data_IF_349389285905
#
_entry.id   IF_349389285905
#
_cell.length_a   1.000
_cell.length_b   1.000
_cell.length_c   1.000
_cell.angle_alpha   90.00
_cell.angle_beta   90.00
_cell.angle_gamma   90.00
#
_symmetry.space_group_name_H-M   'P 1'
#
loop_
_entity.id
_entity.type
_entity.pdbx_description
1 polymer ?
#
# COMPACT_ATOMS: atom_id res chain seq x y z
N UNK A 1 44.76 -69.97 -1.05
CA UNK A 1 43.94 -69.27 0.14
C UNK A 1 43.49 -67.86 -0.50
N UNK A 2 42.07 -67.94 -1.28
CA UNK A 2 41.61 -66.60 -1.35
C UNK A 2 40.91 -66.13 -0.71
N UNK A 3 40.92 -64.83 -0.36
CA UNK A 3 39.99 -63.76 0.43
C UNK A 3 39.25 -63.02 -0.16
N UNK A 4 37.79 -63.66 -0.06
CA UNK A 4 37.61 -62.41 -1.04
C UNK A 4 36.70 -61.55 0.23
N UNK A 5 37.03 -60.58 -0.36
CA UNK A 5 36.34 -59.03 0.37
C UNK A 5 35.24 -58.71 0.45
N UNK A 6 33.98 -58.55 0.82
CA UNK A 6 32.59 -58.25 1.02
C UNK A 6 32.51 -56.76 0.82
N UNK A 7 32.35 -56.30 -0.18
CA UNK A 7 32.06 -54.91 0.16
C UNK A 7 30.60 -54.55 0.77
N UNK A 8 30.48 -54.02 1.64
CA UNK A 8 28.98 -53.59 1.82
C UNK A 8 28.72 -52.39 0.85
N UNK A 9 27.64 -52.24 0.38
CA UNK A 9 27.28 -51.25 -0.40
C UNK A 9 26.32 -50.67 0.66
N UNK A 10 26.47 -49.28 1.16
CA UNK A 10 25.91 -48.22 1.94
C UNK A 10 24.92 -47.59 0.80
N UNK A 11 23.62 -47.90 0.97
CA UNK A 11 22.56 -47.14 -0.23
C UNK A 11 22.47 -45.72 0.89
N UNK A 12 22.39 -44.80 0.00
CA UNK A 12 22.36 -43.62 0.31
C UNK A 12 20.60 -43.13 1.05
N UNK A 13 20.68 -42.95 2.14
CA UNK A 13 19.16 -42.11 3.00
C UNK A 13 18.94 -41.21 2.37
N UNK A 14 17.96 -41.20 1.49
CA UNK A 14 16.79 -40.60 0.65
C UNK A 14 16.22 -39.47 1.86
N UNK A 15 16.84 -38.15 2.28
CA UNK A 15 16.21 -37.35 3.33
C UNK A 15 14.28 -37.03 2.99
N UNK A 16 13.93 -37.52 3.68
CA UNK A 16 12.17 -37.48 3.40
C UNK A 16 12.22 -36.47 2.44
N UNK A 17 11.61 -36.10 1.79
CA UNK A 17 10.79 -35.24 1.32
C UNK A 17 10.06 -34.19 2.06
N UNK A 18 9.89 -32.98 2.09
CA UNK A 18 9.37 -31.90 2.77
C UNK A 18 8.03 -32.33 2.33
N UNK A 19 7.07 -33.02 3.57
CA UNK A 19 5.65 -33.06 3.40
C UNK A 19 4.74 -31.92 3.38
N UNK A 20 4.22 -32.05 2.06
CA UNK A 20 2.98 -30.81 1.13
C UNK A 20 2.37 -30.68 2.77
N UNK A 21 2.41 -29.35 2.88
CA UNK A 21 1.25 -29.00 3.74
C UNK A 21 0.19 -28.53 2.91
N UNK A 22 -0.72 -29.76 2.73
CA UNK A 22 -1.75 -29.28 2.57
C UNK A 22 -2.23 -28.40 2.69
N UNK A 23 -2.35 -27.36 2.07
CA UNK A 23 -3.04 -26.19 3.16
C UNK A 23 -4.44 -26.29 2.44
N UNK A 24 -5.12 -27.00 3.13
CA UNK A 24 -6.86 -26.77 2.87
C UNK A 24 -7.10 -25.12 3.08
N UNK A 25 -7.16 -25.07 2.56
CA UNK A 25 -7.79 -23.84 1.90
C UNK A 25 -9.78 -23.72 2.34
N UNK A 26 -9.28 -23.64 3.92
CA UNK A 26 -11.15 -23.90 4.31
C UNK A 26 -11.25 -22.17 3.69
N UNK A 27 -12.38 -23.27 2.79
CA UNK A 27 -13.21 -21.90 2.32
C UNK A 27 -14.01 -21.24 2.86
N UNK A 28 -13.42 -19.95 3.47
CA UNK A 28 -14.30 -18.75 4.08
C UNK A 28 -15.77 -18.30 3.46
N UNK A 29 -17.36 -18.96 3.70
CA UNK A 29 -18.29 -18.59 3.64
C UNK A 29 -18.24 -17.04 3.39
N UNK A 30 -17.49 -16.00 4.01
CA UNK A 30 -17.69 -15.04 4.68
C UNK A 30 -17.31 -13.67 3.30
N UNK A 31 -18.38 -12.86 2.81
CA UNK A 31 -18.13 -12.01 1.80
C UNK A 31 -16.76 -11.33 2.31
N UNK A 32 -16.10 -10.65 0.92
CA UNK A 32 -15.03 -9.92 1.16
C UNK A 32 -15.18 -8.66 1.70
N UNK A 33 -16.13 -8.32 2.48
CA UNK A 33 -16.33 -7.24 3.07
C UNK A 33 -14.94 -7.10 4.19
N UNK A 34 -14.43 -6.14 4.28
CA UNK A 34 -13.51 -5.59 5.37
C UNK A 34 -14.26 -5.48 6.44
N UNK A 35 -15.09 -7.11 6.80
CA UNK A 35 -15.68 -6.41 8.16
C UNK A 35 -14.40 -5.99 9.64
N UNK A 36 -14.94 -5.30 10.50
CA UNK A 36 -13.83 -5.43 11.74
C UNK A 36 -13.94 -6.06 12.37
N UNK A 37 -14.97 -7.12 12.26
CA UNK A 37 -14.63 -8.00 13.55
C UNK A 37 -14.11 -9.52 12.35
N UNK A 38 -13.21 -9.24 11.18
CA UNK A 38 -12.37 -10.28 11.25
C UNK A 38 -11.34 -10.80 11.79
N UNK A 39 -10.92 -10.25 12.44
CA UNK A 39 -10.03 -10.41 13.78
C UNK A 39 -9.27 -9.56 13.29
N UNK A 40 -8.87 -9.02 11.97
CA UNK A 40 -7.76 -8.67 12.23
C UNK A 40 -7.33 -6.98 12.69
N UNK A 41 -6.29 -6.90 13.97
CA UNK A 41 -6.14 -5.49 14.23
C UNK A 41 -5.15 -4.65 13.59
N UNK A 42 -6.20 -3.64 13.32
CA UNK A 42 -5.73 -2.45 13.07
C UNK A 42 -4.19 -1.83 13.79
N UNK A 43 -3.10 -2.06 13.55
CA UNK A 43 -2.29 -1.57 13.47
C UNK A 43 -2.32 0.31 14.56
N UNK A 44 -2.17 0.87 15.97
CA UNK A 44 -2.07 1.70 16.00
C UNK A 44 -0.89 2.50 14.99
N UNK A 45 -1.74 3.88 14.97
CA UNK A 45 -0.67 5.03 14.12
C UNK A 45 0.71 5.39 14.38
N UNK A 46 1.59 5.64 13.40
CA UNK A 46 2.50 6.23 13.89
C UNK A 46 2.60 7.25 14.73
N UNK A 47 3.49 7.35 15.69
CA UNK A 47 3.32 8.44 16.63
C UNK A 47 3.82 10.20 16.49
N UNK A 48 3.46 10.76 15.53
CA UNK A 48 3.57 11.90 15.29
C UNK A 48 3.54 12.88 15.99
N UNK A 49 4.25 14.27 15.75
CA UNK A 49 3.81 15.53 16.78
C UNK A 49 2.75 16.47 15.84
N UNK A 50 2.15 17.02 16.34
CA UNK A 50 0.94 18.03 15.76
C UNK A 50 1.65 19.04 14.42
N UNK A 51 3.01 19.24 15.19
CA UNK A 51 4.21 19.82 13.69
C UNK A 51 3.59 19.39 12.68
N UNK A 52 4.30 17.85 12.54
CA UNK A 52 4.50 16.94 11.63
C UNK A 52 3.13 16.72 10.83
N UNK A 53 1.99 16.10 11.92
CA UNK A 53 0.80 15.99 10.72
C UNK A 53 0.14 17.39 10.33
N UNK A 54 0.30 18.28 10.85
CA UNK A 54 0.47 19.63 9.76
C UNK A 54 1.17 20.07 8.38
N UNK A 55 2.48 19.20 8.89
CA UNK A 55 3.30 19.13 7.22
C UNK A 55 2.19 18.38 6.54
N UNK A 56 2.36 17.12 7.17
CA UNK A 56 1.53 15.90 6.81
C UNK A 56 -0.12 16.10 5.68
N UNK A 57 -0.47 16.80 6.22
CA UNK A 57 -1.66 17.73 5.70
C UNK A 57 -1.71 18.74 4.72
N UNK A 58 -0.69 19.11 4.56
CA UNK A 58 -0.30 20.45 3.59
C UNK A 58 -0.03 19.71 2.58
N UNK A 59 0.43 18.63 2.55
CA UNK A 59 1.08 17.67 1.52
C UNK A 59 -0.06 17.15 0.63
N UNK A 60 -0.97 16.27 1.89
CA UNK A 60 -2.03 15.84 1.45
C UNK A 60 -3.29 16.54 0.38
N UNK A 61 -3.17 17.68 1.10
CA UNK A 61 -3.94 19.00 0.27
C UNK A 61 -2.74 19.33 -1.09
N UNK A 62 -2.12 19.15 -1.46
CA UNK A 62 -1.55 19.34 -2.36
C UNK A 62 -1.20 18.72 -3.48
N UNK A 63 -1.53 17.17 -3.02
CA UNK A 63 -1.81 15.95 -3.84
C UNK A 63 -2.84 15.29 -4.59
N UNK A 64 -3.80 15.82 -3.46
CA UNK A 64 -5.61 15.10 -3.45
C UNK A 64 -5.88 16.34 -4.36
N UNK A 65 -7.15 15.61 -5.26
CA UNK A 65 -7.85 16.30 -6.30
C UNK A 65 -8.78 17.63 -5.78
N UNK A 66 -8.70 18.98 -6.17
CA UNK A 66 -9.46 20.22 -5.15
C UNK A 66 -10.94 19.44 -6.56
N UNK A 67 -12.12 20.17 -4.89
CA UNK A 67 -13.72 19.95 -5.21
C UNK A 67 -13.51 20.41 -7.22
N UNK A 68 -14.24 19.95 -7.53
CA UNK A 68 -15.85 18.80 -7.37
C UNK A 68 -14.94 17.48 -7.01
N UNK A 69 -14.09 16.90 -6.70
CA UNK A 69 -13.58 15.67 -6.30
C UNK A 69 -14.06 16.00 -4.97
N UNK A 70 -14.23 14.49 -4.50
CA UNK A 70 -13.83 14.17 -3.07
C UNK A 70 -12.92 14.77 -2.22
N UNK A 71 -13.89 15.94 -1.13
CA UNK A 71 -12.20 16.55 -0.83
C UNK A 71 -13.55 17.25 0.56
N UNK A 72 -13.24 16.74 2.09
CA UNK A 72 -13.38 17.26 3.08
C UNK A 72 -12.64 17.29 4.14
N UNK A 73 -12.92 17.94 5.65
CA UNK A 73 -11.75 17.76 6.15
C UNK A 73 -12.09 15.97 7.33
N UNK A 74 -12.46 15.33 6.71
CA UNK A 74 -12.87 14.45 7.45
C UNK A 74 -12.00 13.13 6.26
N UNK A 75 -12.02 13.51 5.21
CA UNK A 75 -11.70 12.77 3.88
C UNK A 75 -9.90 13.09 4.16
N UNK A 76 -9.47 14.25 4.64
CA UNK A 76 -7.66 14.59 4.96
C UNK A 76 -7.49 13.58 6.14
N UNK A 77 -8.47 13.33 6.87
CA UNK A 77 -7.99 12.84 8.41
C UNK A 77 -8.25 11.29 8.24
N UNK A 78 -8.87 10.69 7.72
CA UNK A 78 -8.92 9.78 7.58
C UNK A 78 -8.20 9.25 6.34
N UNK A 79 -7.39 9.65 5.57
CA UNK A 79 -5.90 9.58 4.54
C UNK A 79 -4.49 9.87 5.59
N UNK A 80 -4.46 11.18 6.94
CA UNK A 80 -3.71 11.18 7.58
C UNK A 80 -3.87 9.96 8.14
N UNK A 81 -4.75 9.32 9.17
CA UNK A 81 -4.76 7.88 9.46
C UNK A 81 -4.07 7.13 8.97
N UNK A 82 -4.62 6.77 7.72
CA UNK A 82 -3.88 5.47 6.92
C UNK A 82 -2.50 5.98 6.71
N UNK A 83 -2.08 6.77 6.00
CA UNK A 83 -0.83 7.18 5.89
C UNK A 83 0.37 6.40 7.15
N UNK A 84 -0.27 7.29 8.33
CA UNK A 84 0.82 6.67 9.87
C UNK A 84 -0.09 5.54 9.82
N UNK A 85 -0.80 4.57 10.11
CA UNK A 85 -0.94 3.17 9.86
C UNK A 85 -0.13 2.16 8.72
N UNK A 86 -0.43 2.70 7.65
CA UNK A 86 0.75 2.50 6.74
C UNK A 86 2.17 2.10 6.97
N UNK A 87 2.22 3.83 7.74
CA UNK A 87 3.93 3.64 8.34
C UNK A 87 4.41 2.41 9.21
N UNK A 88 3.75 1.74 9.88
CA UNK A 88 3.80 0.97 11.28
C UNK A 88 4.40 -0.05 10.69
N UNK A 89 3.41 -0.39 9.58
CA UNK A 89 4.27 -2.11 8.54
C UNK A 89 5.38 -1.32 7.77
N UNK A 90 5.87 -0.42 7.96
CA UNK A 90 7.11 -0.21 6.79
C UNK A 90 8.34 -0.71 7.97
N UNK A 91 9.36 -0.79 6.97
CA UNK A 91 10.74 -0.71 8.18
C UNK A 91 11.24 0.73 8.67
N UNK A 92 11.52 0.36 9.74
CA UNK A 92 11.50 1.69 10.78
C UNK A 92 12.54 2.84 9.97
N UNK A 93 13.48 2.50 9.12
CA UNK A 93 14.62 3.38 8.69
C UNK A 93 13.52 3.97 7.21
N UNK A 94 12.44 3.34 6.27
CA UNK A 94 11.67 3.81 5.11
C UNK A 94 10.72 4.52 5.69
N UNK A 95 10.34 4.61 7.03
CA UNK A 95 9.02 5.15 7.85
C UNK A 95 9.55 6.80 8.15
N UNK A 96 11.04 6.33 9.17
CA UNK A 96 11.41 8.06 9.26
C UNK A 96 11.79 8.30 8.45
N UNK A 97 12.18 8.10 7.02
CA UNK A 97 12.93 8.40 5.65
C UNK A 97 11.50 9.42 4.86
N UNK A 98 10.09 8.91 4.69
CA UNK A 98 8.68 9.19 4.73
C UNK A 98 8.19 10.12 5.52
N UNK A 99 8.14 10.24 7.22
CA UNK A 99 8.45 10.99 7.81
C UNK A 99 9.18 12.36 7.52
N UNK A 100 10.61 12.22 7.43
CA UNK A 100 11.18 13.34 7.35
C UNK A 100 11.11 14.27 5.77
N UNK A 101 10.35 13.64 4.83
CA UNK A 101 10.00 13.97 3.73
C UNK A 101 8.72 14.47 3.51
N UNK A 102 8.00 14.47 4.55
CA UNK A 102 6.44 15.51 5.37
C UNK A 102 7.88 16.70 4.96
N UNK A 103 8.56 17.05 6.28
CA UNK A 103 8.70 18.02 6.67
C UNK A 103 9.71 18.69 5.33
N UNK A 104 10.19 18.10 4.77
CA UNK A 104 11.11 18.48 3.97
C UNK A 104 10.10 19.23 2.89
N UNK A 105 9.43 18.35 2.37
CA UNK A 105 8.14 18.87 1.11
C UNK A 105 7.43 20.26 1.88
N UNK A 106 7.27 20.49 3.30
CA UNK A 106 6.30 21.54 3.68
C UNK A 106 6.96 22.83 3.56
N UNK A 107 8.75 22.31 4.20
CA UNK A 107 9.58 23.75 4.36
C UNK A 107 10.33 23.82 2.85
N UNK A 108 10.21 22.99 1.46
CA UNK A 108 10.70 23.13 0.58
C UNK A 108 10.30 24.87 -0.42
N UNK A 109 9.03 25.29 -0.29
CA UNK A 109 8.45 26.12 -0.74
C UNK A 109 9.21 27.55 -0.19
N UNK A 110 9.68 27.58 1.03
CA UNK A 110 10.27 28.33 2.00
C UNK A 110 12.05 28.00 1.40
N UNK A 111 12.57 27.75 1.32
CA UNK A 111 13.80 27.43 0.71
C UNK A 111 13.88 28.29 -0.65
N UNK A 112 12.50 27.59 -1.31
CA UNK A 112 12.79 28.17 -2.53
C UNK A 112 12.06 29.84 -2.75
N UNK A 113 12.64 30.51 -1.77
CA UNK A 113 12.25 32.22 -1.68
C UNK A 113 10.20 32.51 -1.88
N UNK A 114 9.89 31.25 -1.95
CA UNK A 114 8.12 31.88 -1.79
C UNK A 114 7.31 32.33 -0.49
N UNK A 115 8.30 32.48 0.34
CA UNK A 115 7.76 33.00 1.58
C UNK A 115 7.06 32.21 2.25
N UNK A 116 6.43 31.32 2.07
CA UNK A 116 5.26 30.76 2.64
C UNK A 116 6.13 29.15 2.93
N UNK A 117 5.28 27.99 3.85
CA UNK A 117 5.30 27.03 3.83
C UNK A 117 4.34 26.19 2.94
N UNK A 118 4.49 25.00 2.16
CA UNK A 118 3.20 24.02 1.89
C UNK A 118 2.16 24.26 1.91
N UNK A 119 1.78 23.98 3.46
CA UNK A 119 0.31 24.17 4.14
C UNK A 119 0.02 25.82 3.78
N UNK A 120 0.79 26.36 3.71
CA UNK A 120 0.37 27.64 3.60
C UNK A 120 -0.30 28.40 2.29
N UNK A 121 0.25 27.06 1.31
CA UNK A 121 0.19 27.94 -0.34
C UNK A 121 -1.54 27.23 -0.07
N UNK A 122 -2.10 28.18 -1.77
CA UNK A 122 -3.52 27.23 -2.29
C UNK A 122 -3.20 26.07 -2.73
N UNK A 123 -4.19 25.36 -2.97
CA UNK A 123 -4.11 24.20 -4.04
C UNK A 123 -3.26 24.53 -4.89
N UNK A 124 -3.43 25.34 -5.88
CA UNK A 124 -2.69 24.92 -7.51
C UNK A 124 -1.47 25.23 -7.59
N UNK A 125 -1.10 26.59 -6.68
CA UNK A 125 0.69 26.59 -6.45
C UNK A 125 1.06 25.60 -5.77
N UNK A 126 0.40 24.91 -4.80
CA UNK A 126 0.98 23.58 -4.37
C UNK A 126 1.36 22.30 -4.90
N UNK A 127 0.50 22.52 -6.01
CA UNK A 127 0.31 21.52 -6.47
C UNK A 127 1.39 20.92 -7.65
N UNK A 128 1.14 22.49 -8.16
CA UNK A 128 2.31 22.82 -9.56
C UNK A 128 4.25 22.76 -9.00
N UNK A 129 3.93 22.96 -7.41
CA UNK A 129 5.39 23.02 -6.65
C UNK A 129 5.57 21.22 -6.86
N UNK A 130 4.67 20.55 -6.28
CA UNK A 130 4.57 19.20 -6.61
C UNK A 130 5.26 18.49 -8.00
N UNK A 131 4.78 18.61 -8.72
CA UNK A 131 4.91 18.56 -10.20
C UNK A 131 5.87 19.02 -10.23
N UNK A 132 6.35 19.74 -10.26
CA UNK A 132 7.81 20.33 -10.85
C UNK A 132 8.93 19.62 -10.26
N UNK A 133 8.75 19.30 -9.13
CA UNK A 133 9.28 18.15 -8.15
C UNK A 133 9.66 16.33 -8.72
N UNK A 134 8.79 16.19 -8.84
CA UNK A 134 8.52 14.76 -9.40
C UNK A 134 8.99 14.40 -10.96
N UNK A 135 9.34 15.98 -11.14
CA UNK A 135 10.32 15.86 -12.72
C UNK A 135 11.11 16.31 -12.71
N UNK A 136 11.90 17.10 -11.62
CA UNK A 136 13.29 17.50 -11.41
C UNK A 136 14.20 16.34 -11.70
N UNK A 137 15.15 16.75 -12.13
CA UNK A 137 16.80 16.09 -12.78
C UNK A 137 16.97 15.34 -11.25
N UNK A 138 16.84 16.13 -10.65
CA UNK A 138 18.11 15.38 -9.18
C UNK A 138 16.48 14.17 -8.82
N UNK A 139 17.43 13.23 -8.76
CA UNK A 139 17.01 11.90 -8.82
C UNK A 139 15.84 11.63 -7.29
N UNK A 140 16.58 12.28 -5.74
CA UNK A 140 16.15 11.51 -4.60
C UNK A 140 14.98 12.66 -4.39
N UNK A 141 14.72 13.91 -5.42
CA UNK A 141 13.84 14.67 -4.68
C UNK A 141 12.35 14.14 -5.62
N UNK A 142 12.70 13.25 -6.72
CA UNK A 142 12.21 12.75 -7.43
C UNK A 142 11.57 11.37 -6.80
N UNK A 143 12.04 10.51 -6.38
CA UNK A 143 12.57 9.53 -5.66
C UNK A 143 11.29 10.04 -4.16
N UNK A 144 11.59 11.07 -3.74
CA UNK A 144 10.55 11.28 -2.63
C UNK A 144 9.76 11.92 -2.80
N UNK A 145 9.20 12.87 -3.91
CA UNK A 145 8.10 12.75 -4.41
C UNK A 145 7.57 11.75 -4.71
N UNK A 146 7.57 10.70 -6.02
CA UNK A 146 7.14 9.65 -5.63
C UNK A 146 6.70 8.93 -4.62
N UNK A 147 7.38 8.45 -3.84
CA UNK A 147 7.25 8.30 -2.31
C UNK A 147 6.05 8.35 -1.57
N UNK A 148 6.10 9.92 -2.03
CA UNK A 148 5.04 10.25 -1.00
C UNK A 148 3.22 10.69 -1.22
N UNK A 149 3.90 10.68 -2.81
CA UNK A 149 2.52 10.41 -3.29
C UNK A 149 1.78 9.40 -3.22
N UNK A 150 2.66 8.12 -3.79
CA UNK A 150 2.30 6.90 -4.07
C UNK A 150 1.47 6.54 -2.34
N UNK A 151 1.96 6.88 -1.24
CA UNK A 151 1.24 6.82 -0.11
C UNK A 151 0.36 7.62 0.37
N UNK A 152 -0.04 8.81 0.30
CA UNK A 152 -1.10 9.34 -0.20
C UNK A 152 -1.94 9.54 -1.03
N UNK A 153 -2.22 8.82 -1.93
CA UNK A 153 -2.94 8.18 -3.09
C UNK A 153 -3.56 7.23 -2.73
N UNK A 154 -2.85 6.15 -1.90
CA UNK A 154 -3.39 4.59 -1.54
C UNK A 154 -4.16 4.84 -0.27
N UNK A 155 -4.20 6.05 0.05
CA UNK A 155 -4.73 6.34 1.21
C UNK A 155 -6.37 7.21 0.95
N UNK A 156 -5.89 8.10 -0.52
CA UNK A 156 -7.30 8.60 -1.03
C UNK A 156 -8.15 7.79 -1.49
N UNK A 157 -7.82 6.50 -2.63
CA UNK A 157 -7.95 5.52 -3.32
C UNK A 157 -8.57 4.64 -2.71
N UNK A 158 -8.47 4.45 -0.76
CA UNK A 158 -9.10 3.53 0.19
C UNK A 158 -10.44 4.37 0.47
N UNK A 159 -10.91 5.63 0.41
CA UNK A 159 -12.19 5.74 0.95
C UNK A 159 -12.88 5.72 0.09
N UNK A 160 -14.19 5.12 0.62
CA UNK A 160 -15.00 4.84 0.09
C UNK A 160 -15.86 5.97 -0.79
N UNK A 161 -16.24 7.27 -0.18
CA UNK A 161 -16.82 8.41 -0.84
C UNK A 161 -15.62 8.59 -1.86
N UNK A 162 -14.47 8.54 -2.15
CA UNK A 162 -14.30 8.17 -3.32
C UNK A 162 -14.50 7.46 -4.39
N UNK A 163 -14.38 6.25 -4.26
CA UNK A 163 -14.89 4.70 -4.73
C UNK A 163 -16.46 5.16 -5.38
N UNK A 164 -17.36 5.57 -4.49
CA UNK A 164 -18.53 6.49 -5.25
C UNK A 164 -18.45 7.29 -6.37
N UNK A 165 -17.76 8.05 -6.43
CA UNK A 165 -17.41 9.50 -7.13
C UNK A 165 -17.03 8.54 -8.50
N UNK A 166 -15.99 7.70 -8.54
CA UNK A 166 -15.41 7.29 -9.47
C UNK A 166 -16.27 5.87 -10.13
N UNK A 167 -17.35 5.48 -9.53
CA UNK A 167 -18.12 4.30 -9.60
C UNK A 167 -17.53 3.34 -9.27
N UNK A 168 -16.18 2.87 -8.50
CA UNK A 168 -15.47 1.63 -8.27
C UNK A 168 -16.11 0.81 -7.00
N UNK A 169 -16.55 -0.03 -7.71
CA UNK A 169 -17.41 -1.13 -6.89
C UNK A 169 -16.71 -2.46 -6.97
N UNK A 170 -15.29 -2.62 -6.06
CA UNK A 170 -14.20 -3.73 -5.94
C UNK A 170 -15.29 -5.04 -5.74
N UNK A 171 -16.04 -4.89 -4.64
CA UNK A 171 -16.79 -5.86 -4.37
C UNK A 171 -17.85 -7.03 -5.12
N UNK A 172 -18.70 -6.02 -5.93
CA UNK A 172 -19.63 -6.71 -6.71
C UNK A 172 -18.73 -7.63 -8.45
N UNK A 173 -17.65 -6.62 -8.60
CA UNK A 173 -16.77 -6.98 -9.80
C UNK A 173 -16.00 -8.35 -9.08
N UNK A 174 -15.30 -8.45 -7.92
CA UNK A 174 -14.25 -9.57 -7.49
C UNK A 174 -15.30 -10.54 -7.38
N UNK A 175 -16.52 -10.56 -6.80
CA UNK A 175 -17.39 -11.64 -7.13
C UNK A 175 -18.11 -11.98 -7.96
N UNK A 176 -18.40 -11.04 -9.38
CA UNK A 176 -18.59 -11.94 -10.23
C UNK A 176 -17.39 -12.30 -11.17
N UNK A 177 -16.45 -12.33 -11.07
CA UNK A 177 -14.72 -12.22 -11.07
C UNK A 177 -14.87 -13.63 -11.05
N UNK A 178 -15.17 -13.97 -9.70
CA UNK A 178 -14.76 -15.24 -8.92
C UNK A 178 -15.87 -16.14 -9.23
N UNK A 179 -16.88 -16.08 -9.46
CA UNK A 179 -17.89 -16.98 -10.06
C UNK A 179 -17.89 -17.54 -11.32
N UNK A 180 -17.08 -16.58 -12.30
CA UNK A 180 -17.13 -16.85 -13.86
C UNK A 180 -15.62 -17.68 -13.61
N UNK A 181 -14.85 -17.40 -12.86
CA UNK A 181 -13.54 -18.27 -12.79
C UNK A 181 -14.04 -19.68 -12.00
N UNK A 182 -15.00 -19.86 -10.91
CA UNK A 182 -15.29 -20.81 -10.45
C UNK A 182 -16.11 -21.89 -11.73
N UNK A 183 -16.82 -21.05 -12.43
CA UNK A 183 -17.77 -21.51 -13.09
C UNK A 183 -16.85 -22.08 -14.48
N UNK A 184 -16.21 -21.69 -14.61
CA UNK A 184 -15.20 -22.23 -15.79
C UNK A 184 -14.04 -23.36 -15.27
N UNK A 185 -13.71 -23.42 -14.57
CA UNK A 185 -12.57 -24.20 -13.72
C UNK A 185 -13.96 -25.75 -13.30
N UNK A 186 -15.21 -25.13 -13.01
CA UNK A 186 -16.00 -26.55 -13.27
C UNK A 186 -16.30 -27.01 -14.66
N UNK A 187 -16.43 -26.69 -15.70
CA UNK A 187 -16.46 -26.82 -17.18
C UNK A 187 -15.32 -27.34 -17.64
N UNK A 188 -14.15 -27.06 -17.35
CA UNK A 188 -12.44 -28.05 -17.78
C UNK A 188 -12.80 -29.10 -16.84
N UNK A 189 -12.17 -30.39 -17.15
CA UNK A 189 -12.66 -30.84 -18.61
C UNK A 189 -12.86 -32.58 -18.03
N UNK A 190 -13.56 -32.71 -19.30
CA UNK A 190 -13.55 -34.25 -19.25
C UNK A 190 -13.02 -34.42 -20.38
N UNK A 191 -12.26 -33.64 -21.40
CA UNK A 191 -11.70 -34.00 -22.79
C UNK A 191 -9.89 -34.03 -22.41
N UNK A 192 -9.57 -34.23 -21.57
CA UNK A 192 -7.96 -34.60 -21.41
C UNK A 192 -7.84 -36.38 -21.48
N UNK A 193 -8.49 -37.53 -21.89
CA UNK A 193 -8.18 -38.54 -21.57
C UNK A 193 -7.73 -38.78 -23.03
#
# INVERSE_FOLDING_TARGET
MSSTAVVASVAPRVRGAPRRRSLTLQRDPRPLARHPDDGWLLADPYPMSEFVRRALRGVIHAICPPPPAPYSQELVENIELYVRRFMRYMHPLAARGLWLSFLLLDFLPLLLLRGSRLQKLEHEPAAQLLSRLSHSSFGLLRLLCTGVRGAILSGYFDQDEVHQVIGYAPIPFISERTALRHSRLLRAPAEAT
#
